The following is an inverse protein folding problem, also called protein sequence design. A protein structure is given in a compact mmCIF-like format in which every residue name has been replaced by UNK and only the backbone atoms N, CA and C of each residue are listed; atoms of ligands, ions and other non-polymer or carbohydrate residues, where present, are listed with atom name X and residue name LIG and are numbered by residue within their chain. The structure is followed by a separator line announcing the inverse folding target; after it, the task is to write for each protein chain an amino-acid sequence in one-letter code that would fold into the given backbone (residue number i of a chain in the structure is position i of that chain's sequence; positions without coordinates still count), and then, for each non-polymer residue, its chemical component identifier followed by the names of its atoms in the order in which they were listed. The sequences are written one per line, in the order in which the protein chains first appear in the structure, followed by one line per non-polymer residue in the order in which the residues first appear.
data_IF_878307225646
#
_entry.id   IF_878307225646
#
_cell.length_a   1.000
_cell.length_b   1.000
_cell.length_c   1.000
_cell.angle_alpha   90.00
_cell.angle_beta   90.00
_cell.angle_gamma   90.00
#
_symmetry.space_group_name_H-M   'P 1'
#
loop_
_entity.id
_entity.type
_entity.pdbx_description
1 polymer ?
#
# COMPACT_ATOMS: atom_id res chain seq x y z
N UNK A 1 -20.38 -18.44 29.93
CA UNK A 1 -18.85 -18.06 30.14
C UNK A 1 -18.46 -19.03 29.29
N UNK A 2 -17.88 -19.02 28.20
CA UNK A 2 -16.55 -19.69 27.29
C UNK A 2 -16.45 -19.43 26.18
N UNK A 3 -15.56 -18.28 25.70
CA UNK A 3 -14.32 -18.13 24.55
C UNK A 3 -15.09 -18.21 23.16
N UNK A 4 -14.87 -16.74 22.76
CA UNK A 4 -13.88 -15.85 21.84
C UNK A 4 -13.76 -16.53 20.31
N UNK A 5 -14.63 -16.41 19.63
CA UNK A 5 -14.37 -16.90 18.00
C UNK A 5 -12.96 -16.34 17.75
N UNK A 6 -12.51 -17.65 17.26
CA UNK A 6 -11.12 -18.12 16.52
C UNK A 6 -11.57 -19.41 15.86
N UNK A 7 -11.22 -19.18 14.57
CA UNK A 7 -11.54 -20.77 13.55
C UNK A 7 -10.37 -21.37 14.62
N UNK A 8 -10.52 -22.62 14.65
CA UNK A 8 -10.51 -23.67 15.55
C UNK A 8 -8.75 -24.06 14.17
N UNK A 9 -7.61 -23.33 14.56
CA UNK A 9 -6.13 -23.81 13.93
C UNK A 9 -5.10 -25.36 14.28
N UNK A 10 -6.51 -25.88 15.25
CA UNK A 10 -5.56 -27.62 15.80
C UNK A 10 -6.78 -28.15 15.84
N UNK A 11 -6.44 -29.66 15.52
CA UNK A 11 -7.45 -30.74 15.88
C UNK A 11 -7.16 -31.20 17.20
N UNK A 12 -8.04 -31.96 17.78
CA UNK A 12 -8.21 -32.23 19.67
C UNK A 12 -7.22 -33.21 19.96
N UNK A 13 -6.67 -33.91 18.97
CA UNK A 13 -5.45 -35.16 19.76
C UNK A 13 -4.10 -33.93 19.32
N UNK A 14 -3.99 -33.32 19.40
CA UNK A 14 -3.15 -32.22 19.11
C UNK A 14 -2.56 -31.59 20.77
N UNK A 15 -3.59 -31.68 21.25
CA UNK A 15 -4.03 -30.66 22.60
C UNK A 15 -3.07 -31.30 23.52
N UNK A 16 -2.64 -33.01 23.45
CA UNK A 16 -2.11 -33.27 24.61
C UNK A 16 -0.56 -33.66 24.52
N UNK A 17 0.15 -33.33 23.50
CA UNK A 17 1.29 -32.89 23.02
C UNK A 17 1.77 -31.56 23.00
N UNK A 18 3.10 -31.23 23.81
CA UNK A 18 4.07 -29.97 23.59
C UNK A 18 3.25 -28.69 23.60
N UNK A 19 3.31 -28.24 24.54
CA UNK A 19 3.29 -26.79 24.82
C UNK A 19 4.23 -25.76 24.35
N UNK A 20 5.13 -26.31 23.09
CA UNK A 20 6.62 -25.86 22.77
C UNK A 20 6.76 -25.02 21.48
N UNK A 21 5.63 -26.18 20.48
CA UNK A 21 5.81 -25.91 18.94
C UNK A 21 4.40 -25.14 18.24
N UNK A 22 3.52 -24.35 19.04
CA UNK A 22 2.91 -23.48 18.18
C UNK A 22 3.60 -22.64 16.93
N UNK A 23 4.43 -22.35 17.39
CA UNK A 23 4.59 -20.92 16.61
C UNK A 23 5.45 -21.22 14.94
N UNK A 24 5.53 -22.19 15.02
CA UNK A 24 6.26 -22.97 13.33
C UNK A 24 5.05 -23.23 12.08
N UNK A 25 3.87 -22.94 12.92
CA UNK A 25 3.08 -23.41 11.56
C UNK A 25 2.39 -22.15 11.17
N UNK A 26 2.60 -21.74 9.66
CA UNK A 26 2.31 -20.86 8.78
C UNK A 26 0.57 -20.72 9.02
N UNK A 27 0.58 -19.21 9.80
CA UNK A 27 -1.14 -19.06 9.46
C UNK A 27 -1.20 -18.74 7.88
N UNK A 28 -2.53 -18.97 7.62
CA UNK A 28 -2.87 -19.50 6.16
C UNK A 28 -3.85 -17.69 6.44
N UNK A 29 -2.87 -17.03 6.03
CA UNK A 29 -3.50 -15.40 5.76
C UNK A 29 -3.77 -15.32 4.72
N UNK A 30 -5.68 -14.82 4.21
CA UNK A 30 -6.21 -14.50 3.31
C UNK A 30 -4.97 -12.99 3.24
N UNK A 31 -4.17 -13.04 2.55
CA UNK A 31 -3.73 -11.52 2.00
C UNK A 31 -4.85 -10.75 1.05
N UNK A 32 -5.37 -9.63 1.81
CA UNK A 32 -6.53 -8.94 1.10
C UNK A 32 -5.48 -7.48 1.44
N UNK A 33 -5.18 -7.39 0.01
CA UNK A 33 -4.48 -6.15 -1.13
C UNK A 33 -5.25 -4.94 -1.12
N UNK A 34 -6.60 -4.99 -0.24
CA UNK A 34 -7.44 -3.83 0.22
C UNK A 34 -6.51 -2.36 0.68
N UNK A 35 -6.69 -1.77 0.23
CA UNK A 35 -6.38 -0.36 0.70
C UNK A 35 -7.55 0.28 1.29
N UNK A 36 -7.45 -0.76 2.85
CA UNK A 36 -8.54 -0.12 4.28
C UNK A 36 -8.12 1.11 4.50
N UNK A 37 -7.37 1.96 4.57
CA UNK A 37 -6.81 3.66 4.64
C UNK A 37 -8.51 4.18 4.06
N UNK A 38 -8.76 3.87 2.94
CA UNK A 38 -10.14 4.17 2.14
C UNK A 38 -11.69 4.11 3.02
N UNK A 39 -11.35 2.81 3.79
CA UNK A 39 -12.86 2.33 4.54
C UNK A 39 -12.84 2.78 5.67
N UNK A 40 -13.52 3.54 6.29
CA UNK A 40 -13.64 4.61 8.11
C UNK A 40 -13.97 2.95 8.41
N UNK A 41 -13.47 3.23 9.87
CA UNK A 41 -13.92 2.30 10.80
C UNK A 41 -14.62 2.78 11.57
N UNK A 42 -15.48 1.58 11.56
CA UNK A 42 -16.74 2.07 13.19
C UNK A 42 -16.45 2.66 14.47
N UNK A 43 -17.30 3.76 14.75
CA UNK A 43 -17.34 4.89 15.78
C UNK A 43 -18.00 4.37 16.60
N UNK A 44 -18.47 3.37 17.54
CA UNK A 44 -19.16 2.47 18.50
C UNK A 44 -19.18 1.09 18.85
N UNK A 45 -18.21 0.30 17.71
CA UNK A 45 -18.20 -1.01 17.67
C UNK A 45 -19.38 -1.87 17.62
N UNK A 46 -19.04 -3.10 17.81
CA UNK A 46 -20.51 -3.75 17.28
C UNK A 46 -21.96 -3.72 17.96
N UNK A 47 -21.98 -3.46 19.40
CA UNK A 47 -23.59 -2.65 19.44
C UNK A 47 -23.96 -1.69 19.01
N UNK A 48 -23.13 -0.53 19.16
CA UNK A 48 -23.27 0.63 18.08
C UNK A 48 -23.90 0.76 17.05
N UNK A 49 -23.31 0.09 16.22
CA UNK A 49 -23.48 -0.14 14.76
C UNK A 49 -24.19 -1.09 14.68
N UNK A 50 -24.89 -2.07 15.28
CA UNK A 50 -26.11 -3.08 14.82
C UNK A 50 -27.20 -2.20 15.10
N UNK A 51 -27.60 -1.87 16.21
CA UNK A 51 -28.62 -1.37 16.92
C UNK A 51 -29.36 0.52 17.05
N UNK A 52 -28.00 1.24 16.60
CA UNK A 52 -27.89 2.52 15.84
C UNK A 52 -27.95 2.71 14.82
N UNK A 53 -26.29 2.39 13.81
CA UNK A 53 -26.32 3.17 12.90
C UNK A 53 -27.14 2.28 11.51
N UNK A 54 -26.91 1.06 12.00
CA UNK A 54 -27.53 0.17 10.74
C UNK A 54 -28.98 0.45 10.99
N UNK A 55 -30.35 0.89 12.21
CA UNK A 55 -31.04 1.00 11.80
C UNK A 55 -31.50 2.26 11.14
N UNK A 56 -30.40 3.65 11.68
CA UNK A 56 -30.90 4.78 10.90
C UNK A 56 -31.23 4.88 9.46
N UNK A 57 -29.20 4.06 9.09
CA UNK A 57 -29.50 4.30 7.75
C UNK A 57 -30.71 3.30 7.02
N UNK A 58 -31.21 2.08 8.05
CA UNK A 58 -32.19 2.03 7.00
C UNK A 58 -33.34 2.94 6.95
N UNK A 59 -33.84 3.16 8.02
CA UNK A 59 -35.12 4.66 8.14
C UNK A 59 -35.20 5.48 7.02
N UNK A 60 -33.74 6.39 6.91
CA UNK A 60 -32.85 7.38 5.90
C UNK A 60 -33.50 6.93 4.43
N UNK A 61 -32.57 5.28 4.26
CA UNK A 61 -32.74 5.17 3.17
C UNK A 61 -33.16 4.05 2.51
N UNK A 62 -33.39 3.11 3.02
CA UNK A 62 -34.15 1.74 2.58
C UNK A 62 -35.35 1.72 1.39
N UNK A 63 -36.31 2.99 1.40
CA UNK A 63 -36.99 3.14 0.79
C UNK A 63 -36.83 3.81 -0.45
N UNK A 64 -36.06 4.36 0.00
CA UNK A 64 -35.56 5.66 -1.20
C UNK A 64 -34.21 5.39 -2.02
N UNK A 65 -33.18 4.27 -1.92
CA UNK A 65 -32.59 3.43 -2.49
C UNK A 65 -31.99 2.20 -2.74
N UNK A 66 -32.16 2.05 -1.29
CA UNK A 66 -32.34 0.23 -1.22
C UNK A 66 -33.39 -0.44 -2.16
N UNK A 67 -34.43 -0.39 -1.64
CA UNK A 67 -35.92 -0.89 -2.05
C UNK A 67 -35.66 -1.21 -3.50
N UNK A 68 -35.70 0.41 -4.63
CA UNK A 68 -35.62 0.09 -5.60
C UNK A 68 -34.24 -0.75 -6.55
N UNK A 69 -33.25 -0.63 -5.42
CA UNK A 69 -31.83 -1.41 -6.17
C UNK A 69 -32.00 -3.07 -5.90
N UNK A 70 -32.94 -3.08 -5.05
CA UNK A 70 -33.49 -5.05 -4.73
C UNK A 70 -35.14 -5.35 -5.11
N UNK A 71 -35.47 -5.03 -6.48
CA UNK A 71 -36.59 -5.22 -6.85
C UNK A 71 -37.20 -6.50 -6.70
N UNK A 72 -38.51 -6.99 -5.70
CA UNK A 72 -38.90 -7.76 -5.14
C UNK A 72 -37.91 -9.20 -4.47
N UNK A 73 -36.87 -8.13 -3.46
CA UNK A 73 -36.17 -8.56 -2.64
C UNK A 73 -36.12 -8.31 -1.31
N UNK A 74 -36.96 -7.85 -0.60
CA UNK A 74 -37.15 -6.63 0.37
C UNK A 74 -36.82 -7.20 1.43
N UNK A 75 -36.24 -6.98 2.86
CA UNK A 75 -35.83 -6.91 3.85
C UNK A 75 -36.13 -6.48 5.01
N UNK A 76 -36.72 -7.45 6.06
CA UNK A 76 -36.95 -6.46 6.93
C UNK A 76 -36.16 -5.60 8.22
N UNK A 77 -36.26 -4.68 8.88
CA UNK A 77 -35.82 -4.06 9.36
C UNK A 77 -35.04 -4.80 10.71
N UNK A 78 -35.73 -5.88 11.28
CA UNK A 78 -35.91 -6.78 12.13
C UNK A 78 -34.56 -7.91 12.06
N UNK A 79 -34.67 -8.34 10.78
CA UNK A 79 -33.88 -9.31 10.04
C UNK A 79 -33.01 -8.86 9.50
N UNK A 80 -32.22 -7.26 8.98
CA UNK A 80 -31.39 -6.72 9.05
C UNK A 80 -30.90 -6.57 10.15
N UNK A 81 -31.18 -5.91 10.82
CA UNK A 81 -30.43 -6.38 12.49
C UNK A 81 -29.89 -7.11 13.39
N UNK A 82 -30.38 -8.45 13.13
CA UNK A 82 -30.51 -9.88 13.40
C UNK A 82 -28.91 -9.82 12.75
N UNK A 83 -28.89 -10.19 11.55
CA UNK A 83 -27.33 -9.90 10.47
C UNK A 83 -26.93 -9.18 10.79
N UNK A 84 -26.70 -8.33 11.32
CA UNK A 84 -25.75 -7.11 11.07
C UNK A 84 -25.03 -7.28 12.79
N UNK A 85 -25.97 -7.96 14.11
CA UNK A 85 -25.51 -8.06 14.98
C UNK A 85 -24.43 -9.49 14.85
N UNK A 86 -24.65 -10.46 14.39
CA UNK A 86 -24.55 -11.70 14.23
C UNK A 86 -22.74 -11.23 13.10
N UNK A 87 -23.12 -10.19 12.15
CA UNK A 87 -21.94 -10.46 11.52
C UNK A 87 -21.09 -9.54 12.31
N UNK A 88 -21.12 -8.50 12.92
CA UNK A 88 -20.74 -7.61 13.95
C UNK A 88 -19.51 -8.66 14.64
N UNK A 89 -20.28 -9.40 15.28
CA UNK A 89 -19.64 -10.62 16.37
C UNK A 89 -18.18 -11.17 15.85
N UNK A 90 -18.23 -11.07 13.87
CA UNK A 90 -17.52 -11.73 13.58
C UNK A 90 -15.78 -10.71 13.30
N UNK A 91 -16.43 -9.45 13.65
CA UNK A 91 -15.60 -8.20 12.94
C UNK A 91 -14.39 -7.89 14.02
N UNK A 92 -13.27 -7.02 13.75
CA UNK A 92 -12.45 -6.55 14.57
C UNK A 92 -12.78 -5.85 15.49
N UNK A 93 -13.10 -6.13 16.74
CA UNK A 93 -13.77 -5.21 17.49
C UNK A 93 -13.03 -3.71 17.50
N UNK A 94 -11.98 -3.46 17.29
CA UNK A 94 -11.10 -1.99 17.18
C UNK A 94 -11.95 -0.99 16.00
N UNK A 95 -12.11 -1.94 14.97
CA UNK A 95 -12.00 -1.16 13.29
C UNK A 95 -13.09 -1.56 12.79
N UNK A 96 -14.11 -2.72 13.41
CA UNK A 96 -15.24 -3.26 12.41
C UNK A 96 -14.79 -4.17 11.17
N UNK A 97 -13.54 -4.06 11.12
CA UNK A 97 -12.72 -4.94 9.58
C UNK A 97 -12.63 -6.31 9.70
N UNK A 98 -12.43 -7.12 8.81
CA UNK A 98 -11.82 -8.57 8.98
C UNK A 98 -12.61 -9.40 9.69
N UNK A 99 -14.39 -8.78 9.28
CA UNK A 99 -15.63 -9.89 9.28
C UNK A 99 -15.88 -10.83 8.60
N UNK A 100 -15.09 -12.01 8.73
CA UNK A 100 -15.14 -13.65 7.68
C UNK A 100 -16.00 -14.65 7.89
N UNK A 101 -17.91 -14.11 8.30
CA UNK A 101 -18.41 -14.74 8.39
C UNK A 101 -19.53 -15.09 7.34
N UNK A 102 -19.22 -16.73 6.92
CA UNK A 102 -19.86 -17.44 6.16
C UNK A 102 -21.33 -17.20 6.04
N UNK A 103 -22.13 -17.25 5.13
CA UNK A 103 -23.90 -16.67 4.83
C UNK A 103 -24.44 -17.85 5.66
N UNK A 104 -23.72 -19.18 5.35
CA UNK A 104 -24.58 -19.99 6.14
C UNK A 104 -24.16 -20.46 7.85
N UNK A 105 -23.05 -19.77 8.00
CA UNK A 105 -22.91 -19.14 9.61
C UNK A 105 -23.54 -18.60 10.13
N UNK A 106 -23.82 -17.37 9.54
CA UNK A 106 -24.80 -16.20 9.98
C UNK A 106 -26.09 -16.86 10.03
N UNK A 107 -26.60 -17.62 9.01
CA UNK A 107 -28.22 -17.96 9.34
C UNK A 107 -28.77 -19.11 10.28
N UNK A 108 -27.25 -19.97 10.37
CA UNK A 108 -27.16 -20.90 11.68
C UNK A 108 -27.43 -19.64 13.38
N UNK A 109 -26.54 -18.55 12.84
CA UNK A 109 -26.74 -17.84 14.27
C UNK A 109 -27.97 -17.03 14.44
N UNK A 110 -28.47 -16.52 13.55
CA UNK A 110 -29.86 -15.96 13.43
C UNK A 110 -30.73 -16.41 13.20
N UNK A 111 -31.07 -17.66 13.24
CA UNK A 111 -32.29 -19.11 12.60
C UNK A 111 -32.72 -17.68 11.26
N UNK A 112 -32.58 -17.31 10.29
CA UNK A 112 -33.15 -16.98 8.84
C UNK A 112 -32.20 -18.14 7.53
N UNK A 113 -33.04 -18.18 6.88
CA UNK A 113 -32.57 -18.54 5.78
C UNK A 113 -31.53 -17.97 5.04
N UNK A 114 -30.27 -18.48 4.35
CA UNK A 114 -29.39 -18.20 3.95
C UNK A 114 -29.55 -16.99 2.74
N UNK A 115 -30.96 -16.99 2.21
CA UNK A 115 -31.27 -15.75 0.92
C UNK A 115 -31.46 -14.90 1.92
N UNK A 116 -31.91 -14.76 2.95
CA UNK A 116 -32.47 -13.61 3.99
C UNK A 116 -31.35 -13.04 4.36
N UNK A 117 -29.59 -14.33 4.59
CA UNK A 117 -28.70 -13.22 4.77
C UNK A 117 -28.09 -12.89 3.58
N UNK A 118 -28.46 -12.99 2.52
CA UNK A 118 -27.89 -12.66 1.17
C UNK A 118 -28.36 -10.90 0.90
N UNK A 119 -29.68 -11.15 0.82
CA UNK A 119 -30.93 -10.08 1.44
C UNK A 119 -30.31 -9.25 2.16
N UNK A 120 -30.27 -9.34 3.69
CA UNK A 120 -29.52 -8.43 4.15
C UNK A 120 -28.13 -7.92 3.99
N UNK A 121 -27.45 -8.83 3.56
CA UNK A 121 -25.71 -8.41 3.02
C UNK A 121 -25.62 -6.96 2.42
N UNK A 122 -26.60 -8.12 0.96
CA UNK A 122 -26.97 -6.75 -0.01
C UNK A 122 -27.27 -5.26 0.12
N UNK A 123 -28.83 -5.46 1.56
CA UNK A 123 -28.82 -3.83 1.67
C UNK A 123 -28.24 -3.34 2.63
N UNK A 124 -27.12 -3.93 3.77
CA UNK A 124 -26.11 -3.47 4.35
C UNK A 124 -24.70 -2.95 3.76
N UNK A 125 -24.91 -3.55 2.29
CA UNK A 125 -24.25 -2.51 1.50
C UNK A 125 -24.42 -1.04 0.59
N UNK A 126 -25.52 -1.38 0.37
CA UNK A 126 -26.29 -0.49 -0.38
C UNK A 126 -26.65 0.69 0.37
N UNK A 127 -27.06 0.47 1.90
CA UNK A 127 -27.31 1.31 2.77
C UNK A 127 -25.88 2.43 3.23
N UNK A 128 -24.76 1.67 2.64
CA UNK A 128 -23.24 2.56 2.94
C UNK A 128 -22.35 2.12 4.17
N UNK A 129 -23.37 1.07 4.77
CA UNK A 129 -22.79 0.60 6.51
C UNK A 129 -22.14 -0.40 6.68
N UNK A 130 -21.56 -0.70 5.25
CA UNK A 130 -20.73 -2.22 4.90
C UNK A 130 -20.87 -2.55 3.69
N UNK A 131 -18.65 -2.67 3.75
CA UNK A 131 -18.07 -2.55 2.58
C UNK A 131 -18.04 -4.38 2.13
N UNK A 132 -18.08 -4.86 1.03
CA UNK A 132 -17.58 -5.95 1.37
C UNK A 132 -16.26 -6.08 0.38
N UNK A 133 -14.72 -6.33 0.87
CA UNK A 133 -13.86 -5.64 0.66
C UNK A 133 -13.22 -6.63 -0.30
N UNK A 134 -13.22 -7.97 -0.19
CA UNK A 134 -13.07 -9.00 -1.02
C UNK A 134 -14.13 -10.23 -1.03
N UNK A 135 -14.79 -10.53 -2.33
CA UNK A 135 -16.21 -11.43 -2.60
C UNK A 135 -14.99 -12.72 -2.59
N UNK A 136 -15.67 -13.72 -1.59
CA UNK A 136 -15.95 -14.98 -1.52
C UNK A 136 -15.36 -15.97 -2.76
N UNK A 137 -14.15 -16.35 -2.58
CA UNK A 137 -13.63 -17.20 -4.18
C UNK A 137 -13.07 -18.73 -3.49
N UNK A 138 -13.20 -19.53 -4.58
CA UNK A 138 -13.10 -21.04 -4.43
C UNK A 138 -10.99 -20.92 -3.79
N UNK A 139 -10.65 -21.78 -2.93
CA UNK A 139 -9.61 -21.79 -2.41
C UNK A 139 -8.39 -22.24 -3.60
N UNK A 140 -7.26 -21.60 -4.07
CA UNK A 140 -6.46 -22.57 -5.39
C UNK A 140 -6.25 -23.41 -4.30
N UNK A 141 -5.19 -24.15 -5.55
CA UNK A 141 -4.89 -26.02 -4.96
C UNK A 141 -3.73 -25.62 -3.79
N UNK A 142 -3.17 -24.74 -3.88
CA UNK A 142 -1.78 -24.26 -3.02
C UNK A 142 -2.81 -24.13 -1.95
N UNK A 143 -3.38 -22.94 -2.00
CA UNK A 143 -4.11 -22.31 -0.51
C UNK A 143 -5.23 -24.05 0.00
N UNK A 144 -5.42 -24.53 -0.83
CA UNK A 144 -5.96 -25.88 0.17
C UNK A 144 -5.36 -26.81 0.51
N UNK A 145 -3.90 -27.10 -0.42
CA UNK A 145 -2.79 -27.83 0.22
C UNK A 145 -2.29 -27.05 1.80
N UNK A 146 -2.12 -25.78 1.87
CA UNK A 146 -1.88 -25.01 3.36
C UNK A 146 -3.04 -25.44 3.78
N UNK A 147 -4.22 -25.17 3.72
CA UNK A 147 -5.67 -25.52 4.77
C UNK A 147 -5.70 -26.60 5.06
N UNK A 148 -5.16 -27.72 4.42
CA UNK A 148 -4.74 -28.91 4.95
C UNK A 148 -4.25 -29.75 5.85
N UNK A 149 -2.94 -28.93 5.86
CA UNK A 149 -1.97 -28.75 7.01
C UNK A 149 -2.32 -28.20 8.23
N UNK A 150 -3.43 -27.77 8.00
CA UNK A 150 -3.85 -27.20 9.44
C UNK A 150 -5.27 -27.55 9.68
N UNK A 151 -5.51 -28.56 9.34
CA UNK A 151 -6.96 -28.93 9.67
C UNK A 151 -8.19 -28.37 9.11
N UNK A 152 -8.40 -27.52 8.32
CA UNK A 152 -9.41 -26.84 7.50
C UNK A 152 -9.79 -27.30 6.39
N UNK A 153 -10.77 -27.97 6.26
CA UNK A 153 -11.27 -28.87 4.94
C UNK A 153 -12.23 -28.15 3.82
N UNK A 154 -12.36 -26.44 4.49
CA UNK A 154 -13.10 -25.49 3.94
C UNK A 154 -12.63 -25.50 1.76
N UNK A 155 -13.14 -25.39 1.15
CA UNK A 155 -13.81 -25.30 -0.40
C UNK A 155 -13.08 -24.10 -0.57
N UNK A 156 -13.55 -23.08 0.18
CA UNK A 156 -13.74 -21.59 -0.33
C UNK A 156 -13.57 -20.80 1.08
N UNK A 157 -13.00 -19.47 0.25
CA UNK A 157 -12.77 -18.40 1.22
C UNK A 157 -14.11 -17.54 1.31
N UNK A 158 -14.60 -17.07 2.73
CA UNK A 158 -15.81 -16.74 2.95
C UNK A 158 -15.64 -14.96 2.27
N UNK A 159 -16.43 -14.18 2.22
CA UNK A 159 -16.32 -12.76 1.59
C UNK A 159 -15.87 -12.09 2.95
N UNK A 160 -15.18 -11.04 2.86
CA UNK A 160 -14.43 -9.75 3.80
C UNK A 160 -15.07 -8.88 3.72
N UNK A 161 -15.43 -8.58 5.10
CA UNK A 161 -16.65 -7.60 5.03
C UNK A 161 -15.76 -6.01 6.30
N UNK A 162 -15.69 -5.12 5.66
CA UNK A 162 -15.32 -3.54 6.65
C UNK A 162 -16.79 -3.33 6.90
N UNK A 163 -16.74 -3.55 8.52
CA UNK A 163 -18.24 -2.43 8.87
C UNK A 163 -18.21 -1.48 8.95
N UNK A 164 -18.50 -0.13 9.04
CA UNK A 164 -18.49 0.91 9.02
C UNK A 164 -19.75 1.76 9.36
N UNK A 165 -19.40 3.06 9.55
CA UNK A 165 -20.59 4.55 9.88
C UNK A 165 -20.45 4.83 8.42
N UNK A 166 -21.96 5.34 8.35
CA UNK A 166 -22.25 5.83 7.34
C UNK A 166 -21.46 6.75 6.65
N UNK A 167 -20.87 6.03 5.57
CA UNK A 167 -19.93 7.25 4.63
C UNK A 167 -20.73 8.40 4.28
N UNK A 168 -22.07 8.51 4.07
CA UNK A 168 -22.95 9.82 3.55
C UNK A 168 -23.44 9.72 5.09
N UNK A 169 -22.28 10.48 5.86
CA UNK A 169 -23.16 11.67 6.64
C UNK A 169 -23.62 13.13 5.83
N UNK A 170 -24.97 12.96 6.23
CA UNK A 170 -25.59 14.08 5.40
C UNK A 170 -24.29 15.36 5.98
N UNK A 171 -23.79 15.93 5.18
CA UNK A 171 -23.32 17.25 5.91
C UNK A 171 -24.37 17.81 5.90
N UNK A 172 -24.78 18.56 7.24
CA UNK A 172 -25.97 19.45 7.66
C UNK A 172 -25.92 20.20 6.31
N UNK A 173 -27.38 20.66 6.07
CA UNK A 173 -27.03 21.54 4.45
C UNK A 173 -26.63 22.85 5.13
N UNK A 174 -25.58 22.93 4.83
CA UNK A 174 -24.83 24.46 5.53
C UNK A 174 -25.78 25.62 4.76
N UNK A 175 -26.86 26.50 5.82
CA UNK A 175 -27.71 27.29 5.24
C UNK A 175 -26.49 27.94 4.31
N UNK A 176 -27.26 28.24 2.85
CA UNK A 176 -26.96 28.92 2.26
C UNK A 176 -26.89 30.62 2.36
N UNK A 177 -25.35 30.89 2.70
CA UNK A 177 -25.22 32.10 3.33
C UNK A 177 -25.01 32.51 4.55
N UNK A 178 -24.42 32.46 5.46
CA UNK A 178 -23.58 32.61 7.11
C UNK A 178 -23.28 33.77 6.69
N UNK A 179 -23.87 34.79 7.30
CA UNK A 179 -23.86 36.04 7.81
C UNK A 179 -22.34 36.78 8.10
N UNK A 180 -21.92 35.48 8.31
CA UNK A 180 -20.00 35.72 9.57
C UNK A 180 -19.08 36.22 7.95
N UNK A 181 -18.99 37.49 8.12
CA UNK A 181 -17.91 38.70 7.40
C UNK A 181 -16.52 37.10 6.60
N UNK A 182 -16.32 37.60 5.76
CA UNK A 182 -15.52 36.37 5.60
C UNK A 182 -13.73 37.38 6.07
N UNK A 183 -13.59 36.96 7.22
CA UNK A 183 -12.27 37.66 7.50
C UNK A 183 -11.08 36.87 6.53
N UNK A 184 -10.68 37.73 5.45
CA UNK A 184 -9.70 37.96 4.80
C UNK A 184 -8.74 38.00 6.09
N UNK A 185 -7.54 37.01 5.98
CA UNK A 185 -6.45 36.89 6.65
C UNK A 185 -5.10 38.00 6.09
N UNK A 186 -4.72 38.55 6.90
CA UNK A 186 -4.08 39.86 6.11
C UNK A 186 -2.94 38.99 6.75
N UNK A 187 -2.07 37.91 6.28
CA UNK A 187 -1.11 37.75 6.54
C UNK A 187 0.09 38.11 4.81
N UNK A 188 0.25 38.73 4.65
CA UNK A 188 1.36 39.40 4.29
C UNK A 188 1.92 40.68 5.06
N UNK A 189 3.31 40.40 4.96
CA UNK A 189 4.49 40.66 5.95
C UNK A 189 4.83 40.49 7.09
N UNK A 190 5.79 39.54 7.07
CA UNK A 190 6.33 39.20 8.46
C UNK A 190 8.15 40.04 8.32
N UNK A 191 7.94 41.26 8.73
CA UNK A 191 9.09 41.97 9.29
C UNK A 191 8.68 43.23 10.14
N UNK A 192 8.27 42.37 11.55
CA UNK A 192 8.30 42.93 13.05
C UNK A 192 9.54 43.38 13.60
N UNK A 193 10.24 44.13 13.16
CA UNK A 193 11.83 44.09 14.44
C UNK A 193 11.13 45.29 15.51
N UNK A 194 10.25 44.99 16.27
CA UNK A 194 9.68 45.48 17.33
C UNK A 194 9.53 44.59 18.38
N UNK A 195 10.73 44.16 19.64
CA UNK A 195 10.65 43.21 20.36
C UNK A 195 10.21 44.04 22.03
N UNK A 196 9.12 43.43 21.80
CA UNK A 196 8.63 43.63 23.23
C UNK A 196 8.25 42.80 24.01
N UNK A 197 8.49 43.16 25.20
CA UNK A 197 9.29 42.27 26.58
C UNK A 197 7.54 42.19 27.08
N UNK A 198 7.32 41.17 26.82
CA UNK A 198 6.80 40.40 28.22
C UNK A 198 6.74 40.05 29.08
N UNK A 199 6.89 41.04 30.32
CA UNK A 199 6.67 40.61 31.67
C UNK A 199 5.54 39.35 31.86
N UNK A 200 5.64 38.50 32.44
CA UNK A 200 4.81 37.54 32.90
C UNK A 200 4.61 35.76 32.00
N UNK A 201 5.68 35.38 31.88
CA UNK A 201 5.38 34.12 31.61
C UNK A 201 6.10 33.16 32.54
N UNK A 202 5.98 32.28 33.30
CA UNK A 202 6.21 31.30 33.85
C UNK A 202 6.79 30.22 32.92
N UNK A 203 7.51 30.00 32.08
CA UNK A 203 7.41 29.61 30.91
C UNK A 203 7.73 28.17 31.56
N UNK A 204 6.88 27.06 31.53
CA UNK A 204 7.22 25.90 32.02
C UNK A 204 8.48 25.39 31.57
N UNK A 205 9.91 25.20 32.27
CA UNK A 205 10.80 24.71 31.34
C UNK A 205 10.86 23.84 30.22
N UNK A 206 10.83 24.03 29.32
CA UNK A 206 10.68 23.90 27.25
C UNK A 206 12.04 22.45 27.82
N UNK A 207 11.21 21.46 27.39
CA UNK A 207 12.14 20.60 27.61
C UNK A 207 12.81 20.34 26.39
N UNK A 208 14.00 20.38 26.88
CA UNK A 208 15.30 20.46 26.11
C UNK A 208 15.30 19.61 24.80
N UNK A 209 15.04 20.31 23.60
CA UNK A 209 14.68 19.55 22.85
C UNK A 209 15.90 18.78 22.18
N UNK A 210 15.48 17.31 21.65
CA UNK A 210 16.11 16.38 21.60
C UNK A 210 17.45 16.79 20.44
N UNK A 211 18.52 16.20 20.01
CA UNK A 211 19.50 16.68 19.23
C UNK A 211 18.59 16.53 17.65
N UNK A 212 19.48 17.13 16.85
CA UNK A 212 18.76 17.62 15.87
C UNK A 212 19.21 16.72 14.47
N UNK A 213 19.97 16.10 14.54
CA UNK A 213 20.84 15.01 13.95
C UNK A 213 19.61 13.28 14.17
N UNK A 214 19.25 13.35 15.49
CA UNK A 214 18.82 12.24 16.34
C UNK A 214 17.20 12.05 15.75
N UNK A 215 16.48 13.24 15.60
CA UNK A 215 15.64 13.86 15.47
C UNK A 215 15.44 13.89 13.84
N UNK A 216 16.09 14.08 13.06
CA UNK A 216 16.35 14.03 11.87
C UNK A 216 16.49 12.39 10.74
N UNK A 217 16.76 11.54 11.53
CA UNK A 217 16.93 10.09 11.69
C UNK A 217 15.91 9.17 11.84
N UNK A 218 14.88 9.73 13.00
CA UNK A 218 13.90 9.55 13.69
C UNK A 218 13.12 9.84 12.57
N UNK A 219 12.79 10.68 12.41
CA UNK A 219 11.70 10.86 11.24
C UNK A 219 12.07 10.40 10.18
N UNK A 220 13.03 10.23 9.36
CA UNK A 220 13.22 9.42 8.32
C UNK A 220 13.04 7.72 8.85
N UNK A 221 13.56 7.17 10.22
CA UNK A 221 12.93 6.13 9.94
C UNK A 221 11.74 5.48 10.06
N UNK A 222 10.40 6.42 10.87
CA UNK A 222 9.20 6.31 10.88
C UNK A 222 8.45 6.36 9.30
N UNK A 223 9.19 7.39 8.80
CA UNK A 223 8.27 7.16 7.54
C UNK A 223 9.21 5.78 6.23
N UNK A 224 10.14 5.50 6.56
CA UNK A 224 10.54 4.54 5.94
C UNK A 224 9.83 3.26 5.58
N UNK A 225 9.52 2.94 4.51
CA UNK A 225 8.52 1.67 4.32
C UNK A 225 9.22 0.12 4.80
N UNK A 226 10.47 -0.03 4.85
CA UNK A 226 11.04 -0.96 5.65
C UNK A 226 10.69 -1.15 7.32
N UNK A 227 10.61 -0.19 7.46
CA UNK A 227 10.23 0.09 9.07
C UNK A 227 9.15 -0.41 9.29
N UNK A 228 9.44 -0.96 11.16
CA UNK A 228 7.97 -1.75 11.58
C UNK A 228 7.02 -1.18 11.59
N UNK A 229 5.85 -1.66 11.95
CA UNK A 229 4.42 -0.99 11.96
C UNK A 229 4.02 -0.41 13.17
N UNK A 230 5.21 -0.54 14.07
CA UNK A 230 5.04 0.48 15.88
C UNK A 230 6.18 0.89 15.63
N UNK A 231 7.05 1.49 14.85
CA UNK A 231 7.54 2.67 14.84
C UNK A 231 6.72 3.89 14.51
N UNK A 232 5.74 3.40 13.65
CA UNK A 232 4.44 4.43 13.13
C UNK A 232 3.47 4.66 14.39
N UNK A 233 3.65 4.12 15.32
CA UNK A 233 3.00 4.58 16.33
C UNK A 233 2.52 5.66 16.80
N UNK A 234 3.71 6.32 17.04
CA UNK A 234 3.95 8.06 16.85
C UNK A 234 4.01 8.64 15.77
N UNK A 235 3.35 9.94 15.48
CA UNK A 235 3.13 10.70 14.18
C UNK A 235 4.53 11.46 13.87
N UNK A 236 5.29 11.33 14.86
CA UNK A 236 6.38 12.03 14.63
C UNK A 236 7.68 11.32 15.64
N UNK A 237 9.09 11.80 15.19
CA UNK A 237 10.05 11.25 15.35
C UNK A 237 10.68 11.68 16.69
N UNK A 238 9.82 12.62 17.28
CA UNK A 238 10.34 13.09 18.55
C UNK A 238 10.69 12.19 20.04
N UNK A 239 9.77 11.06 20.15
CA UNK A 239 9.53 9.77 20.89
C UNK A 239 10.72 9.15 20.90
N UNK A 240 11.37 9.24 19.43
CA UNK A 240 11.98 7.85 19.21
C UNK A 240 13.90 8.43 19.28
N UNK A 241 13.78 10.11 18.86
CA UNK A 241 14.98 10.96 19.18
C UNK A 241 15.95 10.31 19.83
N UNK A 242 15.47 10.87 21.58
CA UNK A 242 16.12 10.35 22.60
C UNK A 242 17.00 8.88 22.19
N UNK A 243 16.55 8.11 22.33
CA UNK A 243 16.90 6.26 21.84
C UNK A 243 17.92 6.38 20.56
N UNK A 244 17.87 7.30 19.67
CA UNK A 244 18.74 7.02 18.51
C UNK A 244 19.77 8.12 18.41
N UNK A 245 19.84 8.97 19.47
CA UNK A 245 21.08 10.24 19.82
C UNK A 245 22.42 9.53 19.21
N UNK A 246 22.57 8.58 20.16
CA UNK A 246 24.21 8.18 19.79
C UNK A 246 23.98 7.33 18.52
N UNK A 247 23.31 6.29 18.06
CA UNK A 247 23.53 6.26 16.80
C UNK A 247 23.45 7.18 15.63
N UNK A 248 22.71 8.49 15.59
CA UNK A 248 22.45 9.48 14.51
C UNK A 248 24.30 10.01 14.37
N UNK A 249 25.49 10.35 16.06
CA UNK A 249 26.24 10.96 16.04
C UNK A 249 26.92 9.69 15.09
N UNK A 250 27.24 8.63 15.17
CA UNK A 250 27.78 7.38 14.11
C UNK A 250 27.46 7.51 13.21
N UNK A 251 26.72 8.34 12.55
CA UNK A 251 26.03 8.57 11.08
C UNK A 251 25.08 7.38 10.84
N UNK A 252 24.37 6.49 11.17
CA UNK A 252 23.18 6.03 11.38
C UNK A 252 22.09 6.19 10.28
N UNK A 253 21.86 5.65 9.46
CA UNK A 253 20.66 5.38 8.41
C UNK A 253 19.57 5.00 9.45
N UNK A 254 18.31 5.06 8.58
CA UNK A 254 16.71 4.69 8.66
C UNK A 254 17.23 2.89 8.36
N UNK A 255 17.93 2.44 6.94
CA UNK A 255 18.14 0.89 6.87
C UNK A 255 19.28 0.25 8.44
N UNK A 256 20.25 1.11 8.78
CA UNK A 256 21.13 0.37 9.78
C UNK A 256 20.13 -0.02 11.15
N UNK A 257 19.10 0.79 10.77
CA UNK A 257 17.93 0.57 12.25
C UNK A 257 16.93 -0.44 11.97
N UNK A 258 16.58 -0.42 10.77
CA UNK A 258 15.84 -1.78 10.31
C UNK A 258 16.55 -3.10 10.42
N UNK A 259 17.91 -3.13 9.87
CA UNK A 259 18.71 -4.06 9.97
C UNK A 259 19.42 -4.92 10.80
N UNK A 260 19.45 -4.18 12.05
CA UNK A 260 19.73 -4.05 13.28
C UNK A 260 18.46 -4.85 13.78
N UNK A 261 17.20 -4.07 13.92
CA UNK A 261 16.14 -5.14 14.16
C UNK A 261 15.90 -6.31 13.66
N UNK A 262 16.06 -6.65 12.49
CA UNK A 262 15.90 -8.24 11.89
C UNK A 262 17.14 -9.08 12.08
N UNK A 263 18.36 -7.99 12.82
CA UNK A 263 19.70 -9.14 13.29
C UNK A 263 19.20 -9.31 14.70
N UNK A 264 18.70 -8.57 15.32
CA UNK A 264 17.40 -8.77 16.72
C UNK A 264 16.35 -10.10 17.05
N UNK A 265 16.16 -10.36 15.41
CA UNK A 265 15.48 -11.43 15.38
C UNK A 265 15.92 -12.66 14.92
N UNK A 266 17.02 -11.77 14.13
CA UNK A 266 17.74 -13.27 13.59
C UNK A 266 18.96 -14.07 14.57
N UNK A 267 19.32 -13.35 15.64
CA UNK A 267 19.82 -14.09 17.10
C UNK A 267 18.77 -15.26 17.86
N UNK A 268 17.18 -14.87 17.32
CA UNK A 268 16.92 -15.90 18.15
C UNK A 268 15.74 -15.19 19.23
N UNK A 269 15.51 -13.92 19.46
CA UNK A 269 15.14 -12.91 20.15
C UNK A 269 13.60 -12.65 19.44
N UNK A 270 12.36 -12.79 20.14
CA UNK A 270 10.81 -13.26 19.59
C UNK A 270 10.52 -11.15 19.75
N UNK A 271 10.06 -10.85 18.13
CA UNK A 271 9.71 -9.46 18.16
C UNK A 271 8.04 -8.84 18.12
N UNK A 272 7.35 -8.63 19.10
CA UNK A 272 5.90 -8.46 18.98
C UNK A 272 5.49 -7.24 17.62
N UNK A 273 4.50 -7.78 16.86
CA UNK A 273 3.87 -6.60 16.08
C UNK A 273 3.78 -5.64 16.77
N UNK A 274 3.31 -5.48 17.95
CA UNK A 274 2.77 -4.38 18.33
C UNK A 274 2.94 -4.31 20.05
N UNK A 275 4.82 -4.00 20.12
CA UNK A 275 5.13 -3.78 21.36
C UNK A 275 4.34 -2.63 22.45
N UNK A 276 4.18 -3.38 23.52
CA UNK A 276 3.91 -2.47 24.46
C UNK A 276 4.53 -1.15 25.05
N UNK A 277 5.99 -1.35 25.35
CA UNK A 277 6.95 -0.53 25.18
C UNK A 277 7.78 -0.84 24.25
N UNK A 278 7.60 0.25 23.03
CA UNK A 278 8.83 -0.10 21.96
C UNK A 278 9.61 0.98 21.85
N UNK A 279 9.87 2.29 22.80
CA UNK A 279 10.73 3.12 22.71
C UNK A 279 12.08 1.95 23.19
N UNK A 280 11.73 1.32 24.28
CA UNK A 280 12.48 0.57 25.61
C UNK A 280 12.79 -0.51 24.83
N UNK A 281 11.89 -1.54 23.74
CA UNK A 281 12.75 -2.63 23.16
C UNK A 281 14.09 -1.98 22.27
N UNK A 282 13.37 -0.79 21.11
CA UNK A 282 14.65 -0.29 20.44
C UNK A 282 16.00 -0.26 21.17
N UNK A 283 15.61 0.14 22.46
CA UNK A 283 16.79 0.62 23.28
C UNK A 283 17.72 -0.42 23.62
N UNK A 284 16.96 -1.86 24.00
CA UNK A 284 17.45 -2.87 24.30
C UNK A 284 18.11 -3.75 23.26
N UNK A 285 17.39 -3.29 21.58
CA UNK A 285 18.51 -3.86 20.70
C UNK A 285 19.68 -3.29 20.57
N UNK A 286 19.38 -1.68 20.59
CA UNK A 286 20.98 -0.86 20.76
C UNK A 286 22.03 -1.18 21.74
N UNK A 287 21.33 -2.06 23.04
CA UNK A 287 22.35 -1.75 24.15
C UNK A 287 22.58 -3.67 23.63
N UNK A 288 21.96 -4.37 23.22
CA UNK A 288 22.66 -5.73 22.56
C UNK A 288 23.32 -5.46 21.49
N UNK A 289 23.54 -4.81 20.43
CA UNK A 289 24.16 -4.68 19.29
C UNK A 289 25.95 -4.06 19.79
N UNK A 290 25.73 -3.09 20.97
CA UNK A 290 26.82 -2.75 21.73
C UNK A 290 27.86 -1.68 20.93
N UNK A 291 28.56 -2.22 19.85
CA UNK A 291 29.11 -1.56 19.00
C UNK A 291 28.30 -0.50 18.13
N UNK A 292 28.53 0.63 18.08
CA UNK A 292 28.02 1.05 17.50
C UNK A 292 28.80 2.14 15.89
N UNK A 293 30.07 1.82 16.03
CA UNK A 293 30.82 2.02 14.90
C UNK A 293 30.50 1.26 14.08
N UNK A 294 30.25 -0.34 14.36
CA UNK A 294 29.95 -1.42 13.10
C UNK A 294 28.20 -1.00 12.88
N UNK A 295 28.40 -0.23 11.72
CA UNK A 295 26.76 0.05 11.16
C UNK A 295 26.48 -1.15 10.47
N UNK A 296 24.97 -1.44 11.00
CA UNK A 296 24.68 -2.77 10.35
C UNK A 296 24.66 -3.00 8.83
N UNK A 297 24.01 -1.94 8.13
CA UNK A 297 23.88 -2.05 6.49
C UNK A 297 24.87 -1.68 6.25
N UNK A 298 26.04 -1.36 6.38
CA UNK A 298 27.48 -0.54 5.91
C UNK A 298 27.88 -1.75 4.67
N UNK A 299 27.91 -2.92 4.86
CA UNK A 299 28.36 -3.75 4.02
C UNK A 299 27.89 -4.15 2.95
N UNK A 300 26.07 -4.05 3.08
CA UNK A 300 25.21 -4.18 2.11
C UNK A 300 25.09 -2.61 1.38
N UNK A 301 25.50 -1.64 1.60
CA UNK A 301 25.09 -0.57 1.33
C UNK A 301 26.58 -0.62 0.03
N UNK A 302 27.78 -1.06 0.79
CA UNK A 302 28.46 -1.33 -0.01
C UNK A 302 28.91 -1.81 -1.06
N UNK A 303 28.38 -3.18 -1.03
CA UNK A 303 28.14 -3.89 -2.49
C UNK A 303 27.20 -3.36 -3.39
N UNK A 304 26.21 -2.91 -2.62
CA UNK A 304 24.80 -2.30 -3.85
C UNK A 304 25.40 -1.14 -4.50
N UNK A 305 26.85 -0.35 -3.98
CA UNK A 305 27.37 0.64 -4.50
C UNK A 305 28.54 0.06 -5.77
N UNK A 306 28.97 -0.86 -5.69
CA UNK A 306 29.40 -1.57 -6.09
C UNK A 306 28.87 -1.76 -7.67
N UNK A 307 27.75 -2.58 -6.89
CA UNK A 307 27.08 -3.07 -8.50
C UNK A 307 26.39 -2.07 -9.15
N UNK A 308 26.01 -0.56 -8.62
CA UNK A 308 26.13 0.42 -9.63
C UNK A 308 26.75 0.85 -9.80
N UNK A 309 28.18 0.82 -9.86
CA UNK A 309 29.49 1.52 -10.31
C UNK A 309 29.29 0.64 -11.69
N UNK A 310 29.24 -0.83 -11.50
CA UNK A 310 29.45 -1.76 -12.51
C UNK A 310 28.47 -1.37 -13.75
N UNK A 311 27.51 -1.52 -13.45
CA UNK A 311 26.03 -0.98 -14.20
C UNK A 311 26.20 0.06 -15.13
N UNK A 312 26.63 1.34 -14.23
CA UNK A 312 27.05 2.53 -14.63
C UNK A 312 28.54 2.27 -15.92
N UNK A 313 28.87 1.88 -15.60
CA UNK A 313 30.45 1.29 -16.12
C UNK A 313 29.86 0.55 -17.89
N UNK A 314 29.25 -0.48 -17.54
CA UNK A 314 28.14 -0.97 -18.91
C UNK A 314 27.59 -0.24 -19.46
N UNK A 315 26.36 0.53 -19.03
CA UNK A 315 25.98 1.84 -19.74
C UNK A 315 27.01 2.60 -20.54
N UNK A 316 27.65 3.21 -19.60
CA UNK A 316 28.89 4.25 -20.92
C UNK A 316 29.70 3.28 -21.70
N UNK A 317 29.61 2.15 -21.89
CA UNK A 317 30.18 1.25 -22.59
C UNK A 317 29.23 1.08 -23.97
N UNK A 318 27.89 0.50 -23.62
CA UNK A 318 27.05 0.74 -24.78
C UNK A 318 26.89 1.94 -25.37
N UNK A 319 26.67 2.94 -24.62
CA UNK A 319 27.08 4.60 -25.59
C UNK A 319 28.05 4.87 -26.20
N UNK A 320 29.02 4.46 -25.50
CA UNK A 320 30.48 4.58 -26.31
C UNK A 320 30.45 3.85 -27.61
N UNK A 321 29.73 2.48 -27.75
CA UNK A 321 30.05 1.54 -28.58
C UNK A 321 28.60 2.12 -30.08
N UNK A 322 27.30 2.55 -29.43
CA UNK A 322 26.67 3.23 -30.09
C UNK A 322 27.01 4.35 -30.94
N UNK A 323 28.20 4.87 -30.22
CA UNK A 323 28.40 6.73 -30.93
C UNK A 323 29.41 5.78 -32.15
N UNK A 324 30.46 4.59 -31.47
CA UNK A 324 31.30 4.21 -32.73
C UNK A 324 31.00 3.34 -33.77
N UNK A 325 29.57 3.06 -33.59
CA UNK A 325 28.83 2.10 -34.75
C UNK A 325 27.94 3.21 -35.51
N UNK A 326 27.82 4.58 -35.17
CA UNK A 326 27.26 5.84 -35.67
C UNK A 326 28.30 6.25 -36.72
N UNK A 327 29.41 6.45 -36.11
CA UNK A 327 30.29 6.94 -36.78
C UNK A 327 30.82 6.11 -37.81
N UNK A 328 31.12 4.65 -37.62
CA UNK A 328 31.39 3.92 -38.68
C UNK A 328 30.54 3.93 -39.71
N UNK A 329 28.85 3.98 -39.42
CA UNK A 329 27.83 4.03 -40.60
C UNK A 329 28.10 5.15 -41.34
N UNK A 330 28.45 6.79 -40.65
CA UNK A 330 28.54 7.44 -41.33
C UNK A 330 29.90 7.53 -42.19
N UNK A 331 30.66 7.41 -41.75
CA UNK A 331 32.02 6.99 -43.00
C UNK A 331 31.86 5.90 -44.21
N UNK A 332 30.79 5.03 -43.66
CA UNK A 332 30.22 3.85 -44.74
C UNK A 332 29.59 4.67 -45.89
N UNK A 333 28.33 5.85 -45.65
CA UNK A 333 27.68 6.47 -46.04
C UNK A 333 28.34 7.54 -46.86
N UNK A 334 29.74 7.94 -46.22
CA UNK A 334 30.89 8.91 -47.17
C UNK A 334 31.19 7.86 -48.11
N UNK A 335 31.73 6.76 -47.94
CA UNK A 335 32.39 6.48 -49.03
C UNK A 335 31.47 5.66 -50.19
N UNK A 336 30.36 5.69 -50.23
CA UNK A 336 29.23 5.57 -51.20
C UNK A 336 28.82 6.28 -51.90
N UNK A 337 29.41 8.29 -51.56
CA UNK A 337 29.74 8.98 -52.70
C UNK A 337 30.94 9.16 -52.98
N UNK A 338 31.87 7.98 -52.94
CA UNK A 338 33.72 7.91 -53.20
C UNK A 338 33.51 7.92 -54.78
N UNK A 339 34.65 8.73 -55.14
CA UNK A 339 34.82 8.67 -56.43
C UNK A 339 34.73 7.77 -57.99
N UNK A 340 34.78 6.44 -57.48
CA UNK A 340 34.08 5.61 -57.95
C UNK A 340 33.08 5.56 -58.66
N UNK A 341 32.22 5.53 -57.94
CA UNK A 341 30.58 5.55 -57.92
C UNK A 341 30.22 6.83 -58.73
N UNK A 342 31.05 7.96 -58.63
CA UNK A 342 30.54 8.99 -59.24
C UNK A 342 30.97 9.05 -60.58
N UNK A 343 32.23 7.95 -60.83
CA UNK A 343 32.80 8.10 -62.41
C UNK A 343 31.62 7.12 -62.88
N UNK A 344 31.25 5.70 -61.99
CA UNK A 344 30.15 5.07 -62.92
C UNK A 344 28.97 5.67 -63.24
N UNK A 345 28.64 6.51 -62.16
CA UNK A 345 27.37 6.82 -62.83
C UNK A 345 27.42 8.47 -64.20
N UNK A 346 29.00 9.10 -63.98
CA UNK A 346 28.95 9.41 -65.65
C UNK A 346 29.14 8.59 -66.74
N UNK A 347 29.69 7.69 -66.38
CA UNK A 347 29.78 6.69 -67.73
C UNK A 347 28.15 6.31 -68.17
N UNK A 348 27.02 6.17 -67.01
CA UNK A 348 25.86 5.66 -66.90
C UNK A 348 25.32 6.73 -67.95
N UNK A 349 25.48 8.21 -67.35
CA UNK A 349 25.01 9.29 -68.06
C UNK A 349 25.49 9.44 -69.17
N UNK A 350 26.57 8.94 -69.89
CA UNK A 350 26.81 9.19 -71.27
C UNK A 350 26.44 7.82 -71.92
N UNK A 351 26.38 6.84 -71.85
CA UNK A 351 25.95 5.69 -72.21
C UNK A 351 24.23 6.51 -72.65
N UNK A 352 23.58 6.75 -71.69
CA UNK A 352 22.03 7.10 -72.20
C UNK A 352 21.75 7.75 -72.78
N UNK A 353 22.49 9.14 -73.17
CA UNK A 353 23.19 9.86 -73.73
C UNK A 353 23.23 10.08 -75.63
N UNK A 354 24.37 8.61 -75.42
CA UNK A 354 24.73 8.15 -76.75
C UNK A 354 22.94 7.13 -76.93
N UNK A 355 22.45 6.71 -75.90
CA UNK A 355 21.22 6.24 -76.55
C UNK A 355 19.90 7.07 -77.19
N UNK A 356 19.64 8.53 -76.69
CA UNK A 356 19.23 9.48 -76.55
C UNK A 356 19.60 10.32 -78.25
N UNK A 357 20.89 9.90 -78.52
CA UNK A 357 21.11 10.84 -79.74
C UNK A 357 20.56 9.01 -80.67
N UNK A 358 20.93 8.26 -80.97
CA UNK A 358 20.48 7.40 -81.67
C UNK A 358 19.70 7.82 -82.20
N UNK A 359 18.26 7.48 -80.97
CA UNK A 359 16.78 7.49 -81.01
C UNK A 359 16.49 8.78 -81.61
N UNK A 360 17.31 9.65 -81.39
CA UNK A 360 16.88 11.22 -82.68
C UNK A 360 17.58 11.07 -83.70
N UNK A 361 18.34 10.31 -83.91
CA UNK A 361 19.08 10.16 -85.41
C UNK A 361 18.43 9.12 -85.62
N UNK A 362 17.59 8.43 -85.70
CA UNK A 362 16.79 7.31 -86.59
C UNK A 362 15.61 8.36 -86.85
N UNK A 363 15.94 8.85 -88.48
CA UNK A 363 15.10 9.76 -89.14
C UNK A 363 14.04 8.28 -89.39
N UNK A 364 12.73 8.43 -89.82
CA UNK A 364 11.63 7.60 -90.19
C UNK A 364 12.12 7.01 -92.06
N UNK A 365 12.97 5.99 -91.97
CA UNK A 365 12.92 5.18 -93.67
C UNK A 365 11.86 4.54 -93.39
N UNK A 366 10.59 5.02 -93.85
CA UNK A 366 9.29 4.88 -94.14
C UNK A 366 8.65 6.08 -94.89
N UNK A 367 8.72 5.80 -95.99
CA UNK A 367 7.76 7.50 -96.39
C UNK A 367 8.20 7.67 -98.06
N UNK A 368 7.46 7.30 -98.56
CA UNK A 368 7.22 7.63 -100.04
C UNK A 368 8.75 7.33 -101.06
N UNK A 369 9.32 6.96 -101.69
CA UNK A 369 8.28 6.47 -103.68
C UNK A 369 8.68 5.05 -104.03
#
# INVERSE_FOLDING_TARGET
MRRRGTAHTAPVWIRRAGAHCFDRLPRIVLEVDAAWGAIPCWSGRARRWAHEVVPAAYRERYDSHVRPAMPNNPVSLKSLVAVAEARASFAEHRTGRNCRATNERLAAITGLSVRTVQRASTALRLLGVATEVMRGRQRTRAERFASWRVGDKGRGWASVWALHDSRIQPLSPHPEGSYFPKKTSPKSVLTTRTRRQATGSSAATRRTCPDKRALALANKWIADEQSPPWARRYRTGTPWAWVLVKPAQHGWTPRDVNTLISDWVGTGHWLPESPHKPIGLLGAMLAAHGDLDNRPAAYEVAREQEELAKARSRVAEQLAAREANAAARDAGRAALSGPGREAARRALDEILERAKRRRRGQPDADGAR
#
